data_IF_296868469946
#
_entry.id   IF_296868469946
#
_cell.length_a   1.000
_cell.length_b   1.000
_cell.length_c   1.000
_cell.angle_alpha   90.00
_cell.angle_beta   90.00
_cell.angle_gamma   90.00
#
_symmetry.space_group_name_H-M   'P 1'
#
loop_
_entity.id
_entity.type
_entity.pdbx_description
1 polymer ?
#
# COMPACT_ATOMS: atom_id res chain seq x y z
N UNK A 1 -11.06 7.13 17.20
CA UNK A 1 -10.89 6.22 16.08
C UNK A 1 -10.27 5.58 16.55
N UNK A 2 -9.78 3.98 16.22
CA UNK A 2 -9.31 3.05 16.71
C UNK A 2 -8.05 3.53 16.71
N UNK A 3 -7.34 2.55 18.02
CA UNK A 3 -5.65 2.82 17.55
C UNK A 3 -5.21 1.27 16.31
N UNK A 4 -3.97 1.86 15.67
CA UNK A 4 -4.10 0.35 14.85
C UNK A 4 -2.98 -0.70 16.38
N UNK A 5 -3.46 -2.02 15.54
CA UNK A 5 -3.00 -2.83 15.76
C UNK A 5 -0.95 -2.87 15.85
N UNK A 6 -0.78 -3.95 17.01
CA UNK A 6 0.74 -3.58 16.58
C UNK A 6 1.26 -4.32 15.09
N UNK A 7 2.05 -4.28 14.53
CA UNK A 7 2.01 -4.09 13.09
C UNK A 7 1.23 -3.89 12.49
N UNK A 8 0.61 -2.88 12.31
CA UNK A 8 0.08 -2.58 11.47
C UNK A 8 0.56 -0.91 11.15
N UNK A 9 0.45 -0.31 10.06
CA UNK A 9 0.91 0.83 9.57
C UNK A 9 -0.15 1.63 8.71
N UNK A 10 -0.52 2.77 8.59
CA UNK A 10 -1.65 3.61 8.42
C UNK A 10 -0.26 4.27 6.99
N UNK A 11 -0.57 3.81 5.35
CA UNK A 11 0.22 4.88 4.73
C UNK A 11 -1.13 5.69 3.66
N UNK A 12 -0.11 6.36 3.12
CA UNK A 12 -0.64 6.82 1.45
C UNK A 12 -0.09 6.35 0.57
N UNK A 13 -0.82 5.58 -0.25
CA UNK A 13 0.15 5.00 -1.86
C UNK A 13 -0.88 6.10 -2.97
N UNK A 14 0.68 6.72 -3.89
CA UNK A 14 0.15 7.91 -4.89
C UNK A 14 0.71 7.21 -6.19
N UNK A 15 -0.31 6.92 -6.87
CA UNK A 15 -0.38 6.46 -8.08
C UNK A 15 0.16 7.28 -8.86
N UNK A 16 1.41 7.56 -9.53
CA UNK A 16 1.60 8.51 -11.22
C UNK A 16 1.75 8.35 -11.87
N UNK A 17 0.73 7.21 -12.89
CA UNK A 17 1.46 6.68 -13.97
C UNK A 17 2.07 5.21 -14.41
N UNK A 18 1.85 4.72 -12.70
CA UNK A 18 2.62 3.26 -12.92
C UNK A 18 1.70 2.69 -13.81
N UNK A 19 2.11 1.34 -14.49
CA UNK A 19 1.22 0.13 -15.25
C UNK A 19 1.73 -0.77 -14.69
N UNK A 20 0.86 -1.81 -14.16
CA UNK A 20 1.06 -2.80 -13.71
C UNK A 20 0.05 -3.95 -13.95
N UNK A 21 0.81 -5.14 -14.37
CA UNK A 21 -0.40 -6.05 -14.78
C UNK A 21 -1.19 -6.71 -13.99
N UNK A 22 -0.47 -6.40 -12.50
CA UNK A 22 -1.54 -7.35 -11.81
C UNK A 22 -1.50 -6.23 -10.56
N UNK A 23 -2.64 -6.31 -9.52
CA UNK A 23 -2.63 -5.45 -8.48
C UNK A 23 -1.82 -5.42 -7.55
N UNK A 24 -1.46 -4.68 -7.20
CA UNK A 24 0.17 -4.25 -6.49
C UNK A 24 -0.45 -5.13 -5.01
N UNK A 25 -1.52 -4.54 -4.54
CA UNK A 25 -1.51 -5.12 -2.69
C UNK A 25 -1.55 -6.36 -2.88
N UNK A 26 -2.41 -6.87 -3.92
CA UNK A 26 -2.61 -8.58 -4.08
C UNK A 26 -1.29 -9.22 -4.21
N UNK A 27 -0.46 -9.04 -5.07
CA UNK A 27 1.17 -9.27 -5.19
C UNK A 27 1.47 -9.07 -3.63
N UNK A 28 1.17 -7.93 -2.95
CA UNK A 28 2.04 -7.99 -1.22
C UNK A 28 1.14 -8.91 -0.82
N UNK A 29 0.39 -9.12 -0.31
CA UNK A 29 -0.81 -10.23 0.28
C UNK A 29 -0.16 -11.45 -0.29
N UNK A 30 0.46 -12.02 -1.36
CA UNK A 30 1.00 -13.49 -1.73
C UNK A 30 2.32 -13.36 -1.66
N UNK A 31 2.89 -12.45 -1.84
CA UNK A 31 4.71 -12.30 -1.83
C UNK A 31 4.92 -12.60 0.00
N UNK A 32 4.17 -11.44 0.76
CA UNK A 32 4.77 -10.74 1.40
C UNK A 32 3.92 -11.35 3.09
N UNK A 33 2.34 -11.53 2.57
CA UNK A 33 1.69 -12.26 3.82
C UNK A 33 0.77 -10.87 4.61
N UNK A 34 1.19 -9.85 3.49
CA UNK A 34 1.05 -8.28 4.25
C UNK A 34 -0.69 -8.06 3.92
N UNK A 35 -1.66 -7.80 4.46
CA UNK A 35 -2.70 -7.33 4.24
C UNK A 35 -3.24 -6.20 4.20
N UNK A 36 -3.95 -5.67 3.34
CA UNK A 36 -4.41 -4.10 2.85
C UNK A 36 -5.42 -3.84 3.17
N UNK A 37 -5.72 -3.06 4.12
CA UNK A 37 -7.37 -2.69 4.59
C UNK A 37 -7.68 -1.11 3.52
N UNK A 38 -8.56 -0.96 2.46
CA UNK A 38 -7.96 0.72 1.84
C UNK A 38 -9.38 0.90 2.68
N UNK A 39 -9.06 2.40 3.16
CA UNK A 39 -9.81 2.88 4.08
C UNK A 39 -10.66 4.25 3.16
N UNK A 40 -9.87 4.36 2.20
CA UNK A 40 -10.45 5.45 1.14
C UNK A 40 -9.74 5.60 -0.03
N UNK A 41 -10.13 6.49 -0.82
CA UNK A 41 -8.94 6.77 -2.31
C UNK A 41 -9.68 6.93 -3.25
N UNK A 42 -8.92 7.86 -4.17
CA UNK A 42 -9.69 8.16 -5.75
C UNK A 42 -8.48 7.89 -6.57
N UNK A 43 -8.94 6.81 -7.55
CA UNK A 43 -7.59 6.79 -8.60
C UNK A 43 -8.51 6.25 -9.82
N UNK A 44 -8.44 7.06 -10.70
CA UNK A 44 -8.42 7.29 -12.36
C UNK A 44 -7.83 6.52 -13.07
N UNK A 45 -8.36 6.16 -14.25
CA UNK A 45 -7.86 5.29 -15.34
C UNK A 45 -7.63 6.23 -16.03
N UNK A 46 -6.26 6.98 -16.61
CA UNK A 46 -6.20 7.81 -17.44
C UNK A 46 -5.38 6.79 -18.64
N UNK A 47 -5.44 6.53 -19.92
CA UNK A 47 -5.12 5.76 -21.00
C UNK A 47 -4.60 4.89 -20.60
N UNK A 48 -5.09 3.79 -19.55
CA UNK A 48 -4.92 2.80 -19.35
C UNK A 48 -3.74 2.77 -18.05
N UNK A 49 -4.00 3.74 -17.58
CA UNK A 49 -2.57 4.12 -16.13
C UNK A 49 -3.70 4.26 -15.37
N UNK A 50 -3.30 3.78 -14.31
CA UNK A 50 -3.83 4.28 -12.87
C UNK A 50 -2.95 5.70 -12.46
N UNK A 51 -3.85 6.90 -11.65
CA UNK A 51 -3.29 7.98 -11.43
C UNK A 51 -4.15 8.34 -9.85
N UNK A 52 -3.57 8.81 -9.16
CA UNK A 52 -4.35 9.19 -7.87
C UNK A 52 -3.71 8.14 -6.52
N UNK A 53 -4.71 8.54 -5.23
CA UNK A 53 -4.17 8.34 -4.08
C UNK A 53 -5.09 7.67 -3.51
N UNK A 54 -4.39 5.93 -2.39
CA UNK A 54 -4.89 5.42 -1.97
C UNK A 54 -4.52 5.76 -0.19
N UNK A 55 -5.59 5.78 0.85
CA UNK A 55 -5.32 5.42 2.08
C UNK A 55 -5.50 4.42 2.61
N UNK A 56 -4.61 3.32 3.47
CA UNK A 56 -4.83 1.85 3.13
C UNK A 56 -4.08 1.57 4.62
N UNK A 57 -4.40 0.57 5.29
CA UNK A 57 -3.91 0.25 6.84
C UNK A 57 -2.84 -0.99 6.13
N UNK A 58 -1.83 -1.45 6.34
CA UNK A 58 -0.83 -2.81 5.85
C UNK A 58 -0.92 -3.42 7.65
N UNK A 59 -1.28 -4.31 7.69
CA UNK A 59 -0.78 -5.61 8.57
C UNK A 59 -0.16 -6.57 8.22
N UNK A 60 1.05 -7.14 9.37
CA UNK A 60 1.57 -8.29 9.05
C UNK A 60 3.12 -8.31 10.37
N UNK A 61 3.77 -9.02 9.84
CA UNK A 61 4.94 -9.19 10.73
C UNK A 61 6.01 -8.13 10.23
N UNK A 62 6.47 -7.60 11.35
CA UNK A 62 7.34 -6.15 10.91
C UNK A 62 8.25 -6.67 9.78
N UNK A 63 9.08 -7.82 9.92
CA UNK A 63 9.75 -7.72 8.51
C UNK A 63 9.08 -7.88 7.42
N UNK A 64 8.13 -8.58 7.20
CA UNK A 64 7.25 -8.62 5.63
C UNK A 64 6.58 -7.02 5.86
N UNK A 65 6.26 -6.46 6.77
CA UNK A 65 5.91 -4.80 6.44
C UNK A 65 6.89 -4.35 5.54
N UNK A 66 8.02 -4.32 6.76
CA UNK A 66 9.44 -3.55 5.62
C UNK A 66 9.65 -3.89 4.45
N UNK A 67 9.35 -4.97 3.70
CA UNK A 67 9.93 -5.86 2.50
C UNK A 67 8.64 -5.41 1.75
N UNK A 68 7.25 -5.10 1.76
CA UNK A 68 6.01 -4.84 0.90
C UNK A 68 6.29 -3.60 1.04
N UNK A 69 6.88 -2.26 1.93
CA UNK A 69 6.54 -1.05 1.61
C UNK A 69 8.23 -1.13 0.61
N UNK A 70 9.35 -1.86 0.81
CA UNK A 70 10.45 -1.39 -0.37
C UNK A 70 9.51 -2.13 -1.67
N UNK A 71 8.64 -3.28 -2.34
CA UNK A 71 8.37 -3.89 -3.27
C UNK A 71 7.16 -2.68 -3.57
N UNK A 72 6.86 -1.74 -2.51
CA UNK A 72 5.78 -1.17 -3.65
C UNK A 72 6.37 0.12 -4.21
N UNK A 73 7.15 0.54 -3.33
CA UNK A 73 7.68 1.83 -4.12
C UNK A 73 8.96 1.51 -4.87
N UNK A 74 9.40 0.39 -4.84
CA UNK A 74 10.28 -0.22 -6.19
C UNK A 74 9.18 -0.42 -7.70
N UNK A 75 7.93 -0.71 -7.45
CA UNK A 75 7.00 -0.32 -8.24
C UNK A 75 6.98 1.17 -8.66
N UNK A 76 7.11 1.68 -8.61
CA UNK A 76 6.84 2.92 -8.73
C UNK A 76 5.73 3.81 -7.86
N UNK A 77 5.28 3.24 -6.94
CA UNK A 77 4.17 3.88 -6.18
C UNK A 77 5.04 4.39 -5.33
N UNK A 78 4.38 5.78 -4.82
CA UNK A 78 4.95 6.56 -3.56
C UNK A 78 4.44 6.26 -2.54
N UNK A 79 4.97 5.81 -1.40
CA UNK A 79 4.74 5.64 -0.37
C UNK A 79 4.56 6.35 0.92
N UNK A 80 4.06 6.66 1.90
CA UNK A 80 4.34 7.78 2.77
C UNK A 80 3.78 6.99 4.22
N UNK A 81 4.67 6.85 4.63
CA UNK A 81 3.89 6.63 6.33
C UNK A 81 3.18 7.56 6.91
N UNK A 82 1.85 7.47 6.85
CA UNK A 82 1.35 8.38 8.02
C UNK A 82 0.95 8.25 9.52
N UNK A 83 0.94 6.97 9.96
CA UNK A 83 0.84 6.43 11.17
C UNK A 83 1.76 5.21 11.34
N UNK A 84 2.55 4.99 12.21
CA UNK A 84 2.77 3.82 12.82
C UNK A 84 1.71 2.65 13.70
N UNK A 85 1.97 1.81 14.35
CA UNK A 85 1.13 0.78 14.18
C UNK A 85 1.79 -0.02 15.93
N UNK A 86 2.65 0.95 15.92
CA UNK A 86 3.66 0.25 17.57
C UNK A 86 5.33 1.26 17.91
#
# INVERSE_FOLDING_TARGET
>A
MQNLAPNSILVQLEYAGTATDEPLLNQIYKKYQVTANILYGNIEILDHTPVGALVVVLSGESENLTAAKTAISEAGVRLTVLKGGA
#
